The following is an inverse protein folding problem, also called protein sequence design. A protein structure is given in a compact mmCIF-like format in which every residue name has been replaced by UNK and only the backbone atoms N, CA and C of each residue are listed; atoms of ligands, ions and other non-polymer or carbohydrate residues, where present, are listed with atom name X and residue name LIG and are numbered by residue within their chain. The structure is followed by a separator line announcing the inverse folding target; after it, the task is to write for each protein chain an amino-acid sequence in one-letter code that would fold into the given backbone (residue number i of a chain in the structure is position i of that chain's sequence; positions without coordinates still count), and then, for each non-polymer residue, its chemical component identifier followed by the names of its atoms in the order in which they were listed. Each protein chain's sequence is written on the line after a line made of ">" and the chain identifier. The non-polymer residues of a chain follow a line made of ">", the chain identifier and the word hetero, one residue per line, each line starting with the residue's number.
data_IF_808493961272
#
_entry.id   IF_808493961272
#
_cell.length_a   1.000
_cell.length_b   1.000
_cell.length_c   1.000
_cell.angle_alpha   90.00
_cell.angle_beta   90.00
_cell.angle_gamma   90.00
#
_symmetry.space_group_name_H-M   'P 1'
#
loop_
_entity.id
_entity.type
_entity.pdbx_description
1 polymer ?
#
# COMPACT_ATOMS: atom_id res chain seq x y z
N UNK A 1 7.13 -8.46 17.62
CA UNK A 1 5.77 -8.48 17.14
C UNK A 1 4.85 -9.81 17.75
N UNK A 2 3.97 -9.19 18.11
CA UNK A 2 2.97 -10.07 18.42
C UNK A 2 2.95 -11.57 17.81
N UNK A 3 2.82 -12.69 18.41
CA UNK A 3 2.68 -14.16 17.57
C UNK A 3 1.45 -13.84 16.43
N UNK A 4 0.39 -13.61 16.85
CA UNK A 4 -0.27 -13.41 15.62
C UNK A 4 0.14 -12.87 14.44
N UNK A 5 1.01 -11.70 14.28
CA UNK A 5 1.20 -11.37 13.05
C UNK A 5 1.88 -11.85 12.25
N UNK A 6 3.05 -13.05 12.92
CA UNK A 6 3.84 -14.03 12.28
C UNK A 6 2.89 -15.08 11.66
N UNK A 7 1.15 -15.36 12.26
CA UNK A 7 0.60 -16.10 11.72
C UNK A 7 -0.45 -15.64 10.36
N UNK A 8 -0.35 -14.72 10.40
CA UNK A 8 -1.24 -13.52 9.49
C UNK A 8 -0.14 -13.09 8.69
N UNK A 9 0.91 -12.63 8.48
CA UNK A 9 1.60 -13.08 7.24
C UNK A 9 2.31 -14.16 6.97
N UNK A 10 2.16 -15.49 7.31
CA UNK A 10 2.16 -16.47 6.96
C UNK A 10 0.85 -17.26 6.23
N UNK A 11 -0.09 -17.23 6.20
CA UNK A 11 -1.23 -16.82 5.97
C UNK A 11 -0.98 -16.77 4.52
N UNK A 12 -0.82 -15.24 4.58
CA UNK A 12 -0.90 -14.08 2.97
C UNK A 12 -0.11 -14.73 2.31
N UNK A 13 1.78 -15.33 2.73
CA UNK A 13 1.97 -16.19 1.94
C UNK A 13 1.78 -17.32 1.25
N UNK A 14 0.81 -18.12 1.94
CA UNK A 14 0.40 -19.05 1.71
C UNK A 14 -0.60 -19.50 0.49
N UNK A 15 -1.42 -18.20 0.50
CA UNK A 15 -2.15 -17.61 -0.49
C UNK A 15 -1.71 -16.69 -1.66
N UNK A 16 -0.77 -16.70 -1.76
CA UNK A 16 -0.01 -16.19 -3.18
C UNK A 16 0.29 -17.12 -3.83
N UNK A 17 -0.26 -17.07 -5.47
CA UNK A 17 -0.23 -17.72 -6.37
C UNK A 17 0.83 -17.20 -7.33
N UNK A 18 2.04 -17.63 -7.22
CA UNK A 18 3.32 -17.73 -8.04
C UNK A 18 2.68 -17.79 -9.29
N UNK A 19 1.82 -18.88 -9.94
CA UNK A 19 1.83 -18.84 -11.28
C UNK A 19 1.06 -17.81 -12.17
N UNK A 20 0.21 -16.77 -11.31
CA UNK A 20 -0.19 -15.60 -11.85
C UNK A 20 0.47 -14.25 -12.22
N UNK A 21 1.74 -14.57 -11.50
CA UNK A 21 2.55 -13.32 -11.56
C UNK A 21 3.15 -12.98 -13.00
N UNK A 22 3.20 -13.96 -13.88
CA UNK A 22 4.02 -13.42 -15.18
C UNK A 22 2.47 -12.66 -15.77
N UNK A 23 1.32 -12.93 -15.22
CA UNK A 23 -0.05 -12.05 -16.43
C UNK A 23 -0.05 -10.86 -15.74
N UNK A 24 -0.03 -10.88 -13.67
CA UNK A 24 -0.62 -9.83 -13.36
C UNK A 24 0.14 -8.78 -12.87
N UNK A 25 1.42 -8.48 -13.42
CA UNK A 25 2.42 -7.32 -13.81
C UNK A 25 1.47 -5.84 -14.39
N UNK A 26 1.42 -5.84 -15.68
CA UNK A 26 0.83 -5.16 -16.12
C UNK A 26 -0.53 -3.98 -14.76
N UNK A 27 -1.11 -5.50 -13.98
CA UNK A 27 -2.03 -4.70 -13.26
C UNK A 27 -1.98 -4.36 -12.43
N UNK A 28 -0.91 -4.91 -11.27
CA UNK A 28 0.05 -4.27 -10.23
C UNK A 28 0.69 -3.40 -10.86
N UNK A 29 1.29 -2.98 -11.77
CA UNK A 29 2.04 -1.47 -11.98
C UNK A 29 0.79 -0.39 -12.11
N UNK A 30 -0.39 -0.63 -13.00
CA UNK A 30 -1.59 0.27 -13.04
C UNK A 30 -2.04 0.82 -11.27
N UNK A 31 -2.35 -0.13 -10.77
CA UNK A 31 -2.59 -0.46 -9.59
C UNK A 31 -1.73 0.74 -8.42
N UNK A 32 -0.47 0.30 -8.56
CA UNK A 32 0.62 0.98 -7.59
C UNK A 32 0.85 2.38 -8.06
N UNK A 33 0.63 2.21 -9.67
CA UNK A 33 0.60 3.95 -10.12
C UNK A 33 -0.58 5.27 -9.92
N UNK A 34 -1.51 4.30 -10.00
CA UNK A 34 -2.79 5.07 -9.65
C UNK A 34 -3.02 5.26 -8.36
N UNK A 35 -2.93 4.37 -7.27
CA UNK A 35 -2.46 4.69 -5.68
C UNK A 35 -2.03 5.53 -5.38
N UNK A 36 -0.77 5.43 -5.78
CA UNK A 36 0.24 6.78 -5.56
C UNK A 36 0.06 7.91 -5.70
N UNK A 37 -0.65 7.99 -6.59
CA UNK A 37 -0.99 9.46 -7.64
C UNK A 37 -1.97 9.67 -6.63
N UNK A 38 -2.90 8.83 -6.66
CA UNK A 38 -4.65 9.34 -5.85
C UNK A 38 -4.01 9.70 -4.41
N UNK A 39 -3.33 8.72 -3.72
CA UNK A 39 -2.70 9.64 -2.34
C UNK A 39 -2.34 10.74 -2.03
N UNK A 40 -1.02 11.03 -3.35
CA UNK A 40 -0.37 12.15 -3.03
C UNK A 40 -0.91 13.66 -3.63
N UNK A 41 -1.82 13.21 -4.81
CA UNK A 41 -2.73 14.45 -4.95
C UNK A 41 -3.92 14.51 -3.68
N UNK A 42 -4.62 13.37 -3.72
CA UNK A 42 -5.64 13.45 -2.04
C UNK A 42 -4.98 14.25 -0.83
N UNK A 43 -3.95 13.98 -0.69
CA UNK A 43 -2.84 14.44 0.34
C UNK A 43 -2.63 15.94 0.20
N UNK A 44 -2.36 16.47 -0.97
CA UNK A 44 -1.88 17.73 -1.61
C UNK A 44 -3.45 18.86 -1.42
N UNK A 45 -4.12 17.94 -1.78
CA UNK A 45 -5.76 18.83 -2.26
C UNK A 45 -6.36 18.45 -0.95
N UNK A 46 -6.57 17.62 0.31
CA UNK A 46 -6.59 18.17 1.58
C UNK A 46 -5.85 19.01 2.15
N UNK A 47 -4.68 19.03 1.82
CA UNK A 47 -3.91 19.90 2.73
C UNK A 47 -4.10 21.56 2.50
N UNK A 48 -4.42 21.53 1.27
CA UNK A 48 -4.82 22.87 1.19
C UNK A 48 -6.04 23.36 1.41
N UNK A 49 -7.04 22.65 1.28
CA UNK A 49 -8.69 22.75 1.76
C UNK A 49 -8.13 22.80 3.57
N UNK A 50 -7.54 22.13 4.22
CA UNK A 50 -7.45 22.36 5.44
C UNK A 50 -6.21 23.30 5.87
N UNK A 51 -5.72 24.33 5.18
CA UNK A 51 -4.84 25.23 5.41
C UNK A 51 -3.74 25.19 6.43
N UNK A 52 -3.31 23.76 5.87
CA UNK A 52 -2.31 23.40 6.31
C UNK A 52 -0.71 23.80 6.14
N UNK A 53 0.21 23.93 7.30
CA UNK A 53 1.64 24.17 6.63
C UNK A 53 2.20 23.68 5.01
N UNK A 54 2.95 24.29 4.50
CA UNK A 54 3.50 24.02 3.14
C UNK A 54 4.11 22.69 3.00
N UNK A 55 4.74 22.28 4.10
CA UNK A 55 5.34 21.30 4.48
C UNK A 55 4.56 19.83 4.19
N UNK A 56 3.46 19.66 5.13
CA UNK A 56 2.63 18.61 4.74
C UNK A 56 1.91 18.74 3.38
N UNK A 57 1.47 19.71 2.94
CA UNK A 57 1.22 19.71 1.57
C UNK A 57 2.10 18.87 0.65
N UNK A 58 3.16 18.94 0.84
CA UNK A 58 4.30 18.58 -0.32
C UNK A 58 4.29 16.79 0.36
N UNK A 59 4.52 17.23 1.54
CA UNK A 59 5.75 15.40 1.82
C UNK A 59 4.65 14.57 2.71
N UNK A 60 3.31 14.95 3.39
CA UNK A 60 2.75 13.80 3.76
C UNK A 60 2.39 12.87 2.79
N UNK A 61 1.75 13.13 1.43
CA UNK A 61 1.62 12.35 0.66
C UNK A 61 2.51 11.31 0.37
N UNK A 62 3.60 11.57 0.25
CA UNK A 62 5.28 10.32 0.03
C UNK A 62 5.18 9.44 1.41
N UNK A 63 4.64 10.31 2.78
CA UNK A 63 4.87 9.49 3.91
C UNK A 63 3.54 7.84 3.64
N UNK A 64 2.55 8.73 3.00
CA UNK A 64 1.57 7.76 3.51
C UNK A 64 1.30 7.03 2.26
N UNK A 65 2.69 6.28 1.62
CA UNK A 65 2.30 5.46 0.24
C UNK A 65 2.72 3.94 1.03
N UNK A 66 3.01 4.15 2.54
CA UNK A 66 2.77 2.42 3.02
C UNK A 66 1.45 1.79 3.24
N UNK A 67 1.55 0.64 2.33
CA UNK A 67 0.45 -0.18 2.73
C UNK A 67 0.76 -1.05 3.90
N UNK A 68 -0.07 -1.21 4.65
CA UNK A 68 0.25 -2.26 5.74
C UNK A 68 -1.03 -3.39 6.00
N UNK A 69 -1.16 -4.43 6.59
CA UNK A 69 -1.98 -5.49 7.25
C UNK A 69 -3.58 -5.19 6.93
N UNK A 70 -3.55 -4.47 7.21
CA UNK A 70 -5.17 -3.78 6.99
C UNK A 70 -5.56 -4.02 5.64
N UNK A 71 -4.86 -3.34 4.73
CA UNK A 71 -5.16 -3.43 2.84
C UNK A 71 -5.59 -5.25 2.66
N UNK A 72 -4.51 -5.93 3.74
CA UNK A 72 -4.55 -7.38 2.97
C UNK A 72 -5.95 -8.58 3.43
N UNK A 73 -6.21 -7.89 4.93
CA UNK A 73 -7.34 -8.43 5.69
C UNK A 73 -8.72 -7.44 5.03
N UNK A 74 -8.79 -6.18 3.94
CA UNK A 74 -9.95 -6.57 3.77
C UNK A 74 -9.79 -6.99 1.98
N UNK A 75 -8.37 -7.46 1.44
CA UNK A 75 -8.22 -8.21 0.39
C UNK A 75 -9.19 -9.48 0.71
N UNK A 76 -8.78 -9.90 1.68
CA UNK A 76 -9.52 -11.36 1.98
C UNK A 76 -10.86 -11.37 2.31
N UNK A 77 -11.25 -10.12 2.77
CA UNK A 77 -13.08 -10.11 2.85
C UNK A 77 -13.78 -9.42 1.74
N UNK A 78 -12.86 -9.25 0.58
CA UNK A 78 -13.60 -8.91 -0.86
C UNK A 78 -13.11 -10.64 -1.31
N UNK A 79 -12.34 -11.24 -1.72
CA UNK A 79 -12.15 -12.40 -2.48
C UNK A 79 -13.21 -13.02 -1.28
N UNK A 80 -13.37 -13.24 -0.42
CA UNK A 80 -14.13 -13.81 -0.10
C UNK A 80 -15.76 -13.83 -0.23
N UNK A 81 -16.04 -12.43 -0.51
CA UNK A 81 -17.51 -11.07 -0.94
C UNK A 81 -17.33 -11.88 -2.02
N UNK A 82 -16.59 -11.73 -3.23
CA UNK A 82 -16.84 -12.07 -4.66
C UNK A 82 -16.15 -13.19 -4.70
N UNK A 83 -16.08 -14.70 -3.92
CA UNK A 83 -15.84 -16.04 -4.13
C UNK A 83 -16.50 -16.76 -5.57
N UNK A 84 -17.62 -16.16 -5.77
CA UNK A 84 -18.87 -16.39 -6.73
C UNK A 84 -18.11 -16.40 -8.31
N UNK A 85 -17.25 -15.45 -8.17
CA UNK A 85 -16.63 -15.06 -9.12
C UNK A 85 -15.04 -15.62 -10.00
N UNK A 86 -14.68 -16.39 -9.12
CA UNK A 86 -12.85 -17.00 -9.45
C UNK A 86 -11.96 -15.84 -9.07
N UNK A 87 -12.29 -14.58 -8.61
CA UNK A 87 -11.75 -13.36 -8.74
C UNK A 87 -10.82 -13.47 -7.11
N UNK A 88 -10.69 -14.17 -6.45
CA UNK A 88 -10.35 -14.08 -4.57
C UNK A 88 -8.80 -14.46 -4.55
N UNK A 89 -8.39 -14.85 -5.55
CA UNK A 89 -7.01 -15.33 -5.32
C UNK A 89 -6.27 -13.79 -6.21
N UNK A 90 -6.86 -13.89 -7.19
CA UNK A 90 -6.35 -12.49 -8.08
C UNK A 90 -5.82 -10.94 -7.15
N UNK A 91 -7.45 -11.47 -6.53
CA UNK A 91 -7.20 -9.84 -5.56
C UNK A 91 -6.10 -10.26 -4.30
N UNK A 92 -6.10 -11.02 -3.71
CA UNK A 92 -5.15 -11.58 -2.83
C UNK A 92 -3.47 -11.63 -3.32
N UNK A 93 -3.50 -11.84 -4.62
CA UNK A 93 -2.05 -11.83 -5.33
C UNK A 93 -1.73 -10.44 -5.67
N UNK A 94 -2.50 -9.74 -5.74
CA UNK A 94 -2.61 -7.74 -6.51
C UNK A 94 -2.18 -7.39 -5.09
N UNK A 95 -3.01 -7.69 -3.98
CA UNK A 95 -2.62 -7.31 -2.74
C UNK A 95 -1.73 -7.20 -1.88
N UNK A 96 -0.80 -8.44 -2.02
CA UNK A 96 0.30 -9.17 -1.62
C UNK A 96 1.57 -7.97 -2.47
N UNK A 97 1.35 -8.86 -3.54
CA UNK A 97 2.14 -8.21 -4.52
C UNK A 97 2.66 -6.60 -4.33
N UNK A 98 1.46 -5.56 -4.42
CA UNK A 98 1.41 -4.26 -4.26
C UNK A 98 1.63 -3.83 -3.06
N UNK A 99 1.45 -4.68 -1.94
CA UNK A 99 2.01 -4.72 -0.39
C UNK A 99 3.58 -4.55 -0.39
N UNK A 100 4.00 -5.83 -0.83
CA UNK A 100 5.28 -5.88 -0.52
C UNK A 100 6.57 -4.28 -1.80
N UNK A 101 5.66 -4.41 -2.80
CA UNK A 101 6.15 -3.14 -3.60
C UNK A 101 6.49 -1.73 -2.90
N UNK A 102 5.30 -1.69 -2.38
CA UNK A 102 4.92 -0.30 -1.16
C UNK A 102 6.02 -0.70 -0.49
N UNK A 103 6.11 -1.64 0.92
CA UNK A 103 6.99 -1.55 1.75
C UNK A 103 8.35 -1.62 1.42
N UNK A 104 8.48 -1.59 0.54
CA UNK A 104 10.20 -1.67 -0.54
C UNK A 104 10.51 -0.16 -0.27
N UNK A 105 9.59 0.83 -0.95
CA UNK A 105 9.63 1.89 -1.54
C UNK A 105 9.38 2.79 0.24
N UNK A 106 8.62 2.28 0.89
CA UNK A 106 7.69 2.98 1.85
C UNK A 106 8.79 3.65 2.52
N UNK A 107 9.75 3.07 3.38
CA UNK A 107 10.59 3.48 4.15
C UNK A 107 11.46 4.50 3.65
N UNK A 108 12.71 4.16 2.33
CA UNK A 108 13.17 5.20 2.02
C UNK A 108 12.36 6.67 1.75
N UNK A 109 10.93 6.33 1.43
CA UNK A 109 10.43 7.70 1.04
C UNK A 109 9.56 8.68 2.08
N UNK A 110 9.41 7.79 3.35
CA UNK A 110 8.97 8.63 4.50
C UNK A 110 10.53 8.86 5.25
N UNK A 111 11.21 8.39 4.90
CA UNK A 111 12.94 9.13 5.45
C UNK A 111 12.85 10.26 4.63
N UNK A 112 13.07 10.37 3.41
CA UNK A 112 12.94 11.65 2.69
C UNK A 112 12.27 12.57 2.87
N UNK A 113 10.64 12.30 3.05
CA UNK A 113 9.81 13.58 3.47
C UNK A 113 9.97 13.86 4.59
N UNK A 114 9.87 13.13 5.84
CA UNK A 114 10.72 13.88 7.13
C UNK A 114 11.41 14.53 7.41
N UNK A 115 12.68 14.25 6.60
CA UNK A 115 14.02 15.01 6.44
C UNK A 115 13.78 16.08 5.69
N UNK A 116 12.87 16.62 4.63
CA UNK A 116 12.92 17.41 4.04
C UNK A 116 11.43 18.58 4.24
N UNK A 117 10.84 17.67 5.60
CA UNK A 117 9.64 18.58 6.24
C UNK A 117 10.50 19.40 7.51
N UNK A 118 11.80 18.87 7.33
CA UNK A 118 12.34 19.06 8.94
C UNK A 118 11.95 18.55 9.74
N UNK A 119 11.43 17.65 10.02
CA UNK A 119 10.68 17.18 11.39
C UNK A 119 11.80 15.45 11.78
N UNK A 120 12.64 15.01 10.93
CA UNK A 120 13.62 14.63 11.48
C UNK A 120 14.93 14.82 12.18
N UNK A 121 14.60 14.61 13.18
CA UNK A 121 15.96 14.72 14.67
C UNK A 121 17.19 14.47 13.92
N UNK A 122 17.86 14.57 13.64
CA UNK A 122 19.58 14.28 13.86
C UNK A 122 19.69 13.32 14.21
#
# INVERSE_FOLDING_TARGET
>A
MTPIFVLFFAAIGMEMDFSLFHIMWPLVIMYCVGRSIGKIAGCSLGGVLSKSEPKIKKYLGLAMLDQAGVAMGLAFLAAEALSEYELGGTIITLMATTTVIHGLFSLPLIQYAVKKAGEART
#
